data_IF_019035999009
#
_entry.id   IF_019035999009
#
_cell.length_a   1.000
_cell.length_b   1.000
_cell.length_c   1.000
_cell.angle_alpha   90.00
_cell.angle_beta   90.00
_cell.angle_gamma   90.00
#
_symmetry.space_group_name_H-M   'P 1'
#
loop_
_entity.id
_entity.type
_entity.pdbx_description
1 polymer ?
#
# COMPACT_ATOMS: atom_id res chain seq x y z
N UNK A 1 4.25 -50.66 18.45
CA UNK A 1 2.93 -50.41 18.21
C UNK A 1 2.63 -49.65 19.83
N UNK A 2 2.27 -48.70 19.47
CA UNK A 2 1.02 -48.25 21.02
C UNK A 2 1.99 -47.75 21.98
N UNK A 3 2.18 -46.14 22.57
CA UNK A 3 0.82 -45.09 22.17
C UNK A 3 1.79 -43.61 22.43
N UNK A 4 1.49 -42.51 21.71
CA UNK A 4 1.42 -41.18 22.54
C UNK A 4 0.37 -41.24 23.34
N UNK A 5 0.55 -39.88 24.18
CA UNK A 5 -0.27 -39.67 25.22
C UNK A 5 0.25 -39.13 26.64
N UNK A 6 1.04 -37.88 26.55
CA UNK A 6 0.36 -37.46 27.64
C UNK A 6 0.36 -35.54 27.48
N UNK A 7 -1.11 -35.20 27.07
CA UNK A 7 -0.93 -33.63 26.97
C UNK A 7 -1.06 -33.38 28.74
N UNK A 8 -0.19 -32.38 28.59
CA UNK A 8 -0.26 -31.22 30.12
C UNK A 8 -0.44 -30.32 29.61
N UNK A 9 -1.48 -29.54 29.99
CA UNK A 9 -2.77 -28.61 29.99
C UNK A 9 -1.49 -27.37 30.89
N UNK A 10 -1.18 -26.03 30.69
CA UNK A 10 -1.58 -24.76 31.42
C UNK A 10 -1.56 -23.97 30.22
N UNK A 11 -2.82 -23.40 30.35
CA UNK A 11 -3.24 -22.82 30.31
C UNK A 11 -4.30 -21.60 31.36
N UNK A 12 -3.47 -21.03 31.91
CA UNK A 12 -4.04 -19.51 32.93
C UNK A 12 -2.81 -18.39 32.65
N UNK A 13 -3.76 -17.60 32.21
CA UNK A 13 -2.91 -16.10 32.29
C UNK A 13 -3.87 -14.78 31.39
N UNK A 14 -5.56 -15.74 31.02
CA UNK A 14 -6.55 -14.35 30.75
C UNK A 14 -7.79 -14.26 32.29
N UNK A 15 -6.93 -14.55 33.42
CA UNK A 15 -7.79 -13.65 34.06
C UNK A 15 -7.62 -12.22 34.57
N UNK A 16 -7.99 -11.24 33.78
CA UNK A 16 -7.73 -9.97 33.72
C UNK A 16 -7.89 -9.36 32.58
N UNK A 17 -9.10 -9.34 31.87
CA UNK A 17 -9.64 -8.88 30.91
C UNK A 17 -11.33 -8.62 31.06
N UNK A 18 -11.70 -8.43 32.13
CA UNK A 18 -13.50 -8.35 32.40
C UNK A 18 -13.23 -6.82 31.92
N UNK A 19 -13.28 -5.74 31.53
CA UNK A 19 -13.33 -4.12 31.36
C UNK A 19 -13.64 -3.81 30.29
N UNK A 20 -12.96 -4.61 29.31
CA UNK A 20 -13.12 -4.66 27.38
C UNK A 20 -14.19 -5.23 26.54
N UNK A 21 -15.26 -5.17 27.61
CA UNK A 21 -16.60 -6.05 26.62
C UNK A 21 -18.00 -4.84 26.82
N UNK A 22 -17.29 -3.28 26.60
CA UNK A 22 -18.65 -2.58 26.76
C UNK A 22 -18.00 -1.37 25.87
N UNK A 23 -17.17 -1.66 24.57
CA UNK A 23 -16.75 -1.00 23.43
C UNK A 23 -17.05 -1.70 22.50
N UNK A 24 -17.42 -2.84 22.24
CA UNK A 24 -17.53 -3.64 20.81
C UNK A 24 -19.32 -3.04 20.33
N UNK A 25 -20.39 -3.00 21.05
CA UNK A 25 -21.23 -2.51 20.81
C UNK A 25 -22.01 -1.37 19.66
N UNK A 26 -21.06 -0.45 19.65
CA UNK A 26 -20.77 0.83 18.88
C UNK A 26 -20.12 0.51 17.80
N UNK A 27 -19.35 0.25 17.42
CA UNK A 27 -18.77 -0.27 15.93
C UNK A 27 -19.52 -0.53 14.56
N UNK A 28 -20.94 -1.71 14.87
CA UNK A 28 -21.29 -1.91 13.95
C UNK A 28 -22.52 -1.13 12.90
N UNK A 29 -23.00 -0.17 13.55
CA UNK A 29 -23.12 0.87 12.87
C UNK A 29 -22.95 2.37 11.92
N UNK A 30 -21.66 2.33 12.64
CA UNK A 30 -20.38 2.84 11.56
C UNK A 30 -20.20 2.40 9.75
N UNK A 31 -20.34 1.18 10.23
CA UNK A 31 -19.36 0.69 8.92
C UNK A 31 -20.28 0.55 7.54
N UNK A 32 -21.72 0.72 8.00
CA UNK A 32 -22.79 0.82 6.78
C UNK A 32 -22.59 1.92 6.10
N UNK A 33 -22.28 3.29 6.91
CA UNK A 33 -21.89 4.86 6.45
C UNK A 33 -20.70 5.22 5.54
N UNK A 34 -20.09 4.63 6.25
CA UNK A 34 -18.60 4.78 5.62
C UNK A 34 -17.87 3.86 3.87
N UNK A 35 -18.80 3.47 4.06
CA UNK A 35 -18.72 2.29 2.77
C UNK A 35 -19.69 3.31 1.30
N UNK A 36 -20.66 3.68 1.70
CA UNK A 36 -21.11 4.92 0.94
C UNK A 36 -19.94 6.68 0.67
N UNK A 37 -19.39 7.05 1.72
CA UNK A 37 -18.51 8.10 1.87
C UNK A 37 -17.08 8.03 1.05
N UNK A 38 -16.57 6.41 1.10
CA UNK A 38 -15.15 6.05 0.58
C UNK A 38 -16.05 6.00 -1.54
N UNK A 39 -17.19 6.05 -1.57
CA UNK A 39 -17.11 5.75 -3.14
C UNK A 39 -17.29 6.93 -3.61
N UNK A 40 -17.49 8.05 -3.13
CA UNK A 40 -18.04 9.86 -3.67
C UNK A 40 -16.89 10.15 -3.37
N UNK A 41 -15.49 9.65 -2.62
CA UNK A 41 -14.03 10.74 -2.61
C UNK A 41 -12.63 10.20 -2.78
N UNK A 42 -12.74 9.16 -3.91
CA UNK A 42 -11.44 8.95 -4.54
C UNK A 42 -12.32 9.77 -6.31
N UNK A 43 -11.70 11.10 -6.00
CA UNK A 43 -11.64 11.79 -7.24
C UNK A 43 -10.43 10.95 -7.56
N UNK A 44 -10.68 10.59 -8.68
CA UNK A 44 -9.55 9.43 -9.72
C UNK A 44 -8.18 10.44 -9.80
N UNK A 45 -7.55 10.47 -9.38
CA UNK A 45 -6.16 11.59 -9.65
C UNK A 45 -6.07 11.04 -10.80
N UNK A 46 -6.08 12.23 -11.76
CA UNK A 46 -5.68 12.37 -12.91
C UNK A 46 -4.09 12.33 -13.40
N UNK A 47 -3.91 10.77 -13.59
CA UNK A 47 -2.30 10.71 -13.53
C UNK A 47 -2.11 11.17 -14.99
N UNK A 48 -3.06 11.44 -16.03
CA UNK A 48 -3.12 11.34 -17.61
C UNK A 48 -1.99 12.94 -17.48
N UNK A 49 -1.72 13.76 -16.45
CA UNK A 49 -1.36 15.44 -16.21
C UNK A 49 0.25 14.42 -16.27
N UNK A 50 0.60 13.62 -15.88
CA UNK A 50 1.94 13.07 -16.00
C UNK A 50 2.42 12.99 -17.44
N UNK A 51 3.18 14.20 -18.18
CA UNK A 51 3.40 13.90 -19.23
C UNK A 51 4.13 12.58 -19.83
N UNK A 52 3.97 11.38 -19.72
CA UNK A 52 5.05 10.38 -19.45
C UNK A 52 5.76 10.42 -21.07
N UNK A 53 5.17 10.61 -22.09
CA UNK A 53 5.94 11.08 -23.72
C UNK A 53 7.42 11.62 -23.11
N UNK A 54 7.36 12.54 -22.42
CA UNK A 54 8.67 12.81 -22.01
C UNK A 54 10.10 12.32 -21.60
N UNK A 55 9.67 10.86 -21.33
CA UNK A 55 10.53 9.85 -20.86
C UNK A 55 11.50 9.06 -21.81
N UNK A 56 10.62 8.95 -23.02
CA UNK A 56 11.28 8.67 -24.27
C UNK A 56 11.44 7.01 -24.01
N UNK A 57 12.68 6.24 -24.35
CA UNK A 57 12.41 4.87 -23.83
C UNK A 57 12.18 4.09 -22.89
N UNK A 58 12.05 5.26 -21.60
CA UNK A 58 11.29 4.40 -20.39
C UNK A 58 9.85 5.27 -20.06
N UNK A 59 8.79 5.53 -21.22
CA UNK A 59 7.67 5.77 -20.95
C UNK A 59 7.27 4.28 -20.38
N UNK A 60 8.02 3.22 -21.04
CA UNK A 60 6.91 2.16 -19.90
C UNK A 60 7.08 1.84 -18.90
N UNK A 61 8.02 2.10 -17.88
CA UNK A 61 8.91 2.03 -17.11
C UNK A 61 7.56 3.13 -16.15
N UNK A 62 7.71 4.06 -16.95
CA UNK A 62 6.70 5.54 -16.01
C UNK A 62 5.36 5.33 -16.21
N UNK A 63 4.98 4.53 -17.02
CA UNK A 63 3.49 3.92 -17.27
C UNK A 63 3.50 2.82 -16.01
N UNK A 64 4.17 1.51 -15.68
CA UNK A 64 4.12 0.78 -14.84
C UNK A 64 3.89 1.43 -13.58
N UNK A 65 4.73 2.12 -13.11
CA UNK A 65 4.97 3.01 -11.81
C UNK A 65 3.22 4.30 -12.06
N UNK A 66 3.18 4.40 -12.99
CA UNK A 66 1.42 5.36 -12.85
C UNK A 66 0.88 3.99 -12.62
N UNK A 67 0.72 3.11 -12.61
CA UNK A 67 -0.25 1.73 -12.85
C UNK A 67 -0.64 1.38 -11.07
N UNK A 68 0.81 1.49 -11.07
CA UNK A 68 0.97 0.98 -9.35
C UNK A 68 1.27 1.83 -8.25
N UNK A 69 0.64 3.29 -8.55
CA UNK A 69 0.66 4.48 -7.96
C UNK A 69 -1.40 3.94 -7.69
N UNK A 70 -1.89 3.95 -9.15
CA UNK A 70 -3.42 3.69 -9.20
C UNK A 70 -4.02 2.79 -7.84
N UNK A 71 -2.86 1.17 -8.40
CA UNK A 71 -3.12 0.59 -7.47
C UNK A 71 -3.06 0.55 -6.54
N UNK A 72 -2.05 1.96 -5.23
CA UNK A 72 -1.68 1.82 -4.09
C UNK A 72 -2.82 2.84 -3.82
N UNK A 73 -3.57 3.90 -4.55
CA UNK A 73 -4.76 4.29 -4.16
C UNK A 73 -6.28 3.72 -4.06
N UNK A 74 -6.26 2.49 -4.96
CA UNK A 74 -7.37 1.49 -4.38
C UNK A 74 -7.45 0.44 -3.48
N UNK A 75 -5.81 0.19 -3.33
CA UNK A 75 -5.55 -1.22 -2.03
C UNK A 75 -6.61 -1.15 -1.30
N UNK A 76 -7.22 -2.47 -0.35
CA UNK A 76 -7.63 -2.46 0.67
C UNK A 76 -6.72 -2.21 1.79
N UNK A 77 -7.09 -0.81 2.41
CA UNK A 77 -6.08 -0.69 3.50
C UNK A 77 -5.86 -1.47 4.74
N UNK A 78 -7.50 -2.08 4.88
CA UNK A 78 -7.91 -3.24 6.35
C UNK A 78 -7.11 -4.56 5.62
N UNK A 79 -6.51 -5.30 4.40
CA UNK A 79 -5.94 -6.22 4.18
C UNK A 79 -4.33 -6.08 3.84
N UNK A 80 -3.37 -6.81 5.31
CA UNK A 80 -2.10 -6.56 5.23
C UNK A 80 -1.74 -7.46 3.77
N UNK A 81 -1.98 -8.15 2.99
CA UNK A 81 -1.39 -9.28 1.98
C UNK A 81 -1.53 -8.01 0.83
N UNK A 82 -2.42 -7.48 0.59
CA UNK A 82 -2.81 -6.47 -0.37
C UNK A 82 -2.10 -5.14 -0.53
N UNK A 83 -1.45 -4.53 0.80
CA UNK A 83 -0.87 -3.58 0.73
C UNK A 83 0.65 -4.19 0.74
N UNK A 84 0.86 -5.53 1.37
CA UNK A 84 2.30 -5.95 0.90
C UNK A 84 2.73 -6.21 -0.66
N UNK A 85 2.05 -6.53 -0.96
CA UNK A 85 2.23 -6.74 -2.68
C UNK A 85 2.17 -5.64 -3.75
N UNK A 86 0.91 -4.74 -3.01
CA UNK A 86 1.06 -3.05 -3.26
C UNK A 86 2.39 -2.43 -3.68
N UNK A 87 3.06 -2.61 -2.03
CA UNK A 87 4.12 -1.95 -1.83
C UNK A 87 5.47 -2.48 -2.87
N UNK A 88 5.23 -3.87 -2.76
CA UNK A 88 6.35 -4.56 -3.70
C UNK A 88 5.99 -4.03 -5.37
N UNK A 89 5.19 -3.90 -6.05
CA UNK A 89 4.84 -3.42 -7.00
C UNK A 89 5.20 -1.56 -7.54
N UNK A 90 4.74 -1.31 -6.54
CA UNK A 90 5.55 0.76 -6.08
C UNK A 90 6.75 0.85 -6.38
N UNK A 91 7.15 -0.31 -5.34
CA UNK A 91 8.88 -0.55 -5.05
C UNK A 91 9.26 -0.78 -6.22
N UNK A 92 9.45 -1.58 -6.69
CA UNK A 92 9.45 -2.26 -8.40
C UNK A 92 9.67 -1.36 -9.13
N UNK A 93 8.11 -1.03 -9.69
CA UNK A 93 8.04 -0.41 -10.74
C UNK A 93 8.82 1.75 -10.59
N UNK A 94 8.94 2.10 -9.57
CA UNK A 94 9.99 2.90 -9.13
C UNK A 94 11.73 3.01 -9.36
N UNK A 95 11.59 1.86 -9.09
CA UNK A 95 13.14 1.15 -9.19
C UNK A 95 13.78 0.81 -10.55
N UNK A 96 12.71 0.51 -11.49
CA UNK A 96 12.68 0.10 -12.88
C UNK A 96 12.85 1.68 -13.41
N UNK A 97 11.71 2.45 -12.90
CA UNK A 97 11.65 4.20 -13.74
C UNK A 97 13.22 4.35 -13.19
N UNK A 98 13.96 4.31 -12.14
CA UNK A 98 15.13 5.34 -11.99
C UNK A 98 16.35 4.70 -12.98
N UNK A 99 16.43 3.37 -12.86
CA UNK A 99 16.83 2.62 -13.83
C UNK A 99 16.84 2.69 -15.55
N UNK A 100 15.97 2.90 -15.94
CA UNK A 100 15.93 3.54 -17.29
C UNK A 100 16.30 5.22 -17.15
N UNK A 101 15.93 5.73 -15.92
CA UNK A 101 16.11 6.95 -16.42
C UNK A 101 17.25 7.54 -15.69
N UNK A 102 17.23 8.29 -13.88
CA UNK A 102 17.94 8.70 -13.07
C UNK A 102 17.06 9.03 -11.82
N UNK A 103 17.72 8.98 -10.85
CA UNK A 103 16.96 8.83 -9.05
C UNK A 103 16.31 10.10 -9.02
N UNK A 104 17.29 11.31 -9.36
CA UNK A 104 16.53 12.60 -9.63
C UNK A 104 15.42 12.79 -10.50
N UNK A 105 15.36 12.01 -11.43
CA UNK A 105 14.41 11.91 -12.60
C UNK A 105 13.05 10.88 -11.71
N UNK A 106 12.62 10.18 -10.97
CA UNK A 106 11.65 9.28 -10.29
C UNK A 106 11.27 9.93 -9.28
N UNK A 107 11.62 11.13 -8.30
CA UNK A 107 11.75 11.47 -7.33
C UNK A 107 11.01 12.66 -7.90
N UNK A 108 11.42 13.22 -8.76
CA UNK A 108 10.46 14.10 -9.14
C UNK A 108 9.36 13.92 -9.77
N UNK A 109 9.06 12.79 -10.52
CA UNK A 109 7.55 12.32 -11.13
C UNK A 109 7.12 11.71 -9.58
N UNK A 110 7.64 11.12 -8.67
CA UNK A 110 6.80 10.73 -7.53
C UNK A 110 6.53 11.88 -6.67
N UNK A 111 7.19 13.12 -6.67
CA UNK A 111 6.73 14.22 -5.48
C UNK A 111 5.70 15.32 -6.24
N UNK A 112 5.45 14.89 -7.62
CA UNK A 112 4.51 16.08 -8.25
C UNK A 112 2.57 14.28 -8.13
N UNK A 113 3.53 13.31 -8.11
CA UNK A 113 2.47 12.44 -7.78
C UNK A 113 1.71 12.17 -6.42
N UNK A 114 2.84 12.46 -4.95
CA UNK A 114 2.07 12.67 -3.82
C UNK A 114 1.40 14.33 -3.58
N UNK A 115 1.77 15.29 -4.51
CA UNK A 115 0.99 16.47 -4.12
C UNK A 115 -0.48 16.31 -4.69
N UNK A 116 -0.32 15.25 -5.65
CA UNK A 116 -2.30 14.94 -6.51
C UNK A 116 -2.60 14.12 -5.36
N UNK A 117 -2.41 13.15 -5.17
CA UNK A 117 -2.80 12.69 -4.25
C UNK A 117 -3.33 13.04 -2.47
N UNK A 118 -4.43 12.97 -2.50
CA UNK A 118 -5.15 13.40 -1.43
C UNK A 118 -5.36 13.06 0.27
N UNK A 119 -5.55 11.10 -0.32
CA UNK A 119 -5.05 9.92 0.61
C UNK A 119 -3.92 9.85 1.43
N UNK A 120 -3.91 10.28 2.50
CA UNK A 120 -2.70 9.91 3.56
C UNK A 120 -2.63 8.55 3.85
N UNK A 121 -3.09 7.95 3.42
CA UNK A 121 -2.60 6.31 3.89
C UNK A 121 -1.73 5.73 2.68
N UNK A 122 -2.26 6.40 1.63
CA UNK A 122 -1.74 6.21 0.46
C UNK A 122 -0.41 6.90 0.01
N UNK A 123 -0.10 8.09 0.57
CA UNK A 123 1.16 8.93 0.65
C UNK A 123 1.95 8.27 1.43
N UNK A 124 1.55 7.60 2.94
CA UNK A 124 2.34 6.67 3.43
C UNK A 124 2.98 5.49 3.12
N UNK A 125 2.21 4.78 2.21
CA UNK A 125 2.02 3.53 1.29
C UNK A 125 3.21 3.80 0.52
N UNK A 126 3.40 5.02 -0.40
CA UNK A 126 3.82 5.18 -1.66
C UNK A 126 5.57 5.69 -0.89
N UNK A 127 5.63 6.61 -0.07
CA UNK A 127 6.70 6.70 0.96
C UNK A 127 7.57 5.73 1.09
N UNK A 128 6.96 4.62 1.91
CA UNK A 128 7.60 3.18 2.39
C UNK A 128 7.99 2.18 1.35
N UNK A 129 7.07 2.62 -0.12
CA UNK A 129 7.78 1.82 -1.16
C UNK A 129 8.50 2.31 -2.15
N UNK A 130 8.86 3.12 -1.99
CA UNK A 130 10.07 4.14 -2.48
C UNK A 130 11.13 4.10 -1.57
N UNK A 131 11.07 4.25 -0.35
CA UNK A 131 12.34 3.69 0.36
C UNK A 131 12.92 2.32 0.33
N UNK A 132 11.55 1.44 0.10
CA UNK A 132 12.15 -0.28 -0.06
C UNK A 132 12.75 -0.14 -1.21
N UNK A 133 12.29 0.52 -2.52
CA UNK A 133 12.66 0.62 -4.18
C UNK A 133 14.55 1.18 -3.49
N UNK A 134 14.58 2.05 -2.91
CA UNK A 134 15.83 2.99 -2.57
C UNK A 134 17.27 1.63 -2.11
N UNK A 135 16.57 0.72 -0.61
CA UNK A 135 17.45 -0.54 -0.55
C UNK A 135 17.44 -1.26 -1.16
N UNK A 136 16.84 -1.84 -2.13
CA UNK A 136 16.76 -2.96 -3.33
C UNK A 136 17.95 -2.85 -4.07
N UNK A 137 18.20 -1.50 -4.85
CA UNK A 137 18.76 -1.30 -5.89
C UNK A 137 19.06 -1.67 -7.20
N UNK A 138 17.79 -2.47 -7.34
CA UNK A 138 17.78 -3.17 -8.39
C UNK A 138 16.38 -3.51 -9.10
N UNK A 139 15.84 -3.06 -10.18
CA UNK A 139 14.63 -3.26 -11.20
C UNK A 139 14.54 -5.15 -11.27
N UNK A 140 13.07 -5.48 -10.78
CA UNK A 140 13.16 -6.90 -10.87
C UNK A 140 11.69 -6.97 -11.65
N UNK A 141 11.67 -6.97 -12.95
CA UNK A 141 10.82 -7.26 -13.58
C UNK A 141 10.35 -8.18 -13.45
#
# INVERSE_FOLDING_TARGET
>A
MKKAITAVLLVTALAGCEEANKAIDQAQEAATKAVDTIHEQVESVDLSALNLDQFGDAADSAKELAESVEEAMNVDFSNPAALAEVKEHVSNAYSCLVDATSESTAEKLMDKVMQTITNEEAQSLLEKSIEKAKDAKECVM
#
